data_IF_696920673812
#
_entry.id   IF_696920673812
#
_cell.length_a   1.000
_cell.length_b   1.000
_cell.length_c   1.000
_cell.angle_alpha   90.00
_cell.angle_beta   90.00
_cell.angle_gamma   90.00
#
_symmetry.space_group_name_H-M   'P 1'
#
loop_
_entity.id
_entity.type
_entity.pdbx_description
1 polymer ?
#
# COMPACT_ATOMS: atom_id res chain seq x y z
N UNK A 1 14.12 3.29 -6.46
CA UNK A 1 13.33 3.57 -6.03
C UNK A 1 12.50 1.86 -5.04
N UNK A 2 12.88 2.32 -3.92
CA UNK A 2 12.63 1.36 -2.72
C UNK A 2 10.85 1.26 -2.58
N UNK A 3 10.50 0.33 -1.64
CA UNK A 3 8.76 -0.07 -1.43
C UNK A 3 8.84 -0.26 0.08
N UNK A 4 8.09 0.13 0.81
CA UNK A 4 7.94 -0.66 2.17
C UNK A 4 6.42 -0.86 1.98
N UNK A 5 6.01 -2.00 2.75
CA UNK A 5 4.54 -2.45 3.08
C UNK A 5 4.75 -2.26 4.24
N UNK A 6 3.65 -1.50 4.91
CA UNK A 6 3.88 -1.51 6.43
C UNK A 6 2.61 -2.56 7.05
N UNK A 7 3.15 -3.26 7.79
CA UNK A 7 2.02 -4.75 7.77
C UNK A 7 2.25 -4.99 9.91
N UNK A 8 2.74 -3.98 10.53
CA UNK A 8 2.58 -3.85 11.87
C UNK A 8 1.31 -3.79 12.46
N UNK A 9 0.81 -3.69 13.98
CA UNK A 9 0.17 -3.62 14.62
C UNK A 9 -0.33 -4.48 15.36
N UNK A 10 -1.10 -4.43 16.28
CA UNK A 10 -1.80 -5.84 16.75
C UNK A 10 -3.40 -6.25 16.37
N UNK A 11 -3.75 -4.79 15.17
CA UNK A 11 -5.42 -5.42 14.68
C UNK A 11 -6.24 -5.71 15.72
N UNK A 12 -5.98 -5.14 17.38
CA UNK A 12 -7.18 -5.38 18.27
C UNK A 12 -8.75 -5.25 17.77
N UNK A 13 -8.87 -4.18 16.81
CA UNK A 13 -10.54 -4.07 16.06
C UNK A 13 -10.65 -5.16 15.75
N UNK A 14 -9.88 -6.13 15.18
CA UNK A 14 -10.36 -7.07 14.28
C UNK A 14 -10.46 -8.40 15.58
N UNK A 15 -10.47 -8.19 17.22
CA UNK A 15 -10.68 -9.45 17.67
C UNK A 15 -11.89 -9.56 17.35
N UNK A 16 -12.36 -11.28 17.66
CA UNK A 16 -11.26 -12.25 17.86
C UNK A 16 -10.24 -12.82 16.43
N UNK A 17 -10.28 -12.69 15.37
CA UNK A 17 -9.77 -12.53 13.94
C UNK A 17 -8.13 -13.11 14.50
N UNK A 18 -7.67 -11.48 14.48
CA UNK A 18 -6.08 -11.24 14.85
C UNK A 18 -5.86 -11.73 15.66
N UNK A 19 -6.02 -12.57 16.84
CA UNK A 19 -5.63 -13.46 18.25
C UNK A 19 -4.36 -14.31 17.63
N UNK A 20 -4.74 -14.36 16.59
CA UNK A 20 -3.40 -15.69 16.07
C UNK A 20 -2.61 -15.02 14.60
N UNK A 21 -3.47 -13.90 14.07
CA UNK A 21 -2.41 -13.92 13.18
C UNK A 21 -2.25 -12.43 12.50
N UNK A 22 -1.50 -11.95 11.75
CA UNK A 22 -1.84 -10.33 11.27
C UNK A 22 -2.85 -10.24 10.68
N UNK A 23 -3.30 -9.04 10.94
CA UNK A 23 -4.62 -8.63 10.50
C UNK A 23 -4.07 -8.12 8.52
N UNK A 24 -3.17 -8.17 8.01
CA UNK A 24 -2.55 -8.48 6.85
C UNK A 24 -2.82 -9.74 6.03
N UNK A 25 -2.68 -10.99 7.21
CA UNK A 25 -2.52 -12.43 6.36
C UNK A 25 -4.19 -12.42 6.59
N UNK A 26 -4.77 -12.00 6.72
CA UNK A 26 -6.35 -12.45 6.50
C UNK A 26 -6.72 -12.40 5.32
N UNK A 27 -7.63 -13.18 4.79
CA UNK A 27 -8.18 -13.60 3.37
C UNK A 27 -9.10 -12.17 3.00
N UNK A 28 -8.84 -11.54 2.10
CA UNK A 28 -9.85 -10.30 1.45
C UNK A 28 -10.40 -11.27 0.12
N UNK A 29 -11.62 -11.42 -0.03
CA UNK A 29 -12.25 -12.41 -1.09
C UNK A 29 -11.41 -13.86 -1.03
N UNK A 30 -10.30 -13.87 -2.09
CA UNK A 30 -10.06 -14.72 -3.08
C UNK A 30 -8.03 -14.80 -2.65
N UNK A 31 -8.02 -14.20 -1.88
CA UNK A 31 -6.15 -14.04 -1.25
C UNK A 31 -6.23 -13.58 0.04
N UNK A 32 -4.93 -13.27 0.36
CA UNK A 32 -4.54 -12.96 1.48
C UNK A 32 -4.67 -11.14 1.61
N UNK A 33 -4.98 -10.69 2.44
CA UNK A 33 -5.06 -9.01 2.31
C UNK A 33 -3.65 -8.53 1.25
N UNK A 34 -2.46 -8.82 1.80
CA UNK A 34 -1.03 -8.48 1.76
C UNK A 34 -0.71 -8.40 0.32
N UNK A 35 -1.42 -9.46 -0.73
CA UNK A 35 -1.32 -9.48 -1.90
C UNK A 35 -1.87 -7.86 -2.05
N UNK A 36 -2.37 -7.03 -2.07
CA UNK A 36 -3.51 -5.96 -2.59
C UNK A 36 -1.84 -4.88 -2.30
N UNK A 37 -1.61 -4.39 -1.47
CA UNK A 37 -0.21 -3.25 -1.20
C UNK A 37 0.44 -3.99 -1.86
N UNK A 38 1.23 -5.06 -2.56
CA UNK A 38 2.26 -5.63 -3.01
C UNK A 38 1.99 -5.61 -4.03
N UNK A 39 0.42 -6.08 -5.01
CA UNK A 39 0.64 -5.63 -5.84
C UNK A 39 0.33 -3.93 -6.49
N UNK A 40 -0.30 -2.83 -5.60
CA UNK A 40 0.28 -1.64 -6.18
C UNK A 40 1.41 -1.13 -5.86
N UNK A 41 2.59 -1.63 -4.92
CA UNK A 41 3.91 -1.55 -5.30
C UNK A 41 4.49 -1.50 -6.51
N UNK A 42 4.22 -2.99 -7.00
CA UNK A 42 3.85 -3.29 -8.20
C UNK A 42 3.48 -3.06 -9.40
N UNK A 43 3.05 -2.17 -9.46
CA UNK A 43 1.93 -1.14 -10.09
C UNK A 43 2.65 -0.12 -10.34
N UNK A 44 3.22 0.61 -9.84
CA UNK A 44 4.56 1.71 -9.71
C UNK A 44 5.88 1.31 -10.30
N UNK A 45 6.07 0.03 -10.23
CA UNK A 45 7.19 -0.30 -10.96
C UNK A 45 8.47 -0.79 -10.37
N UNK A 46 8.14 -0.76 -8.88
CA UNK A 46 9.21 -1.51 -7.28
C UNK A 46 9.49 -2.38 -7.44
N UNK A 47 10.39 -3.13 -7.25
CA UNK A 47 11.06 -4.54 -7.14
C UNK A 47 11.71 -4.66 -6.09
N UNK A 48 11.92 -3.56 -5.54
CA UNK A 48 12.71 -4.08 -4.12
C UNK A 48 11.99 -3.51 -3.09
N UNK A 49 11.21 -4.22 -1.89
CA UNK A 49 10.41 -4.01 -0.91
C UNK A 49 10.52 -4.62 0.22
N UNK A 50 10.54 -3.92 1.25
CA UNK A 50 10.86 -4.39 2.33
C UNK A 50 9.68 -4.54 3.46
N UNK A 51 9.46 -5.51 3.74
CA UNK A 51 8.09 -5.88 4.61
C UNK A 51 8.63 -5.55 5.97
N UNK A 52 8.00 -4.57 6.31
CA UNK A 52 7.72 -4.49 8.32
C UNK A 52 6.37 -5.30 8.96
N UNK A 53 6.90 -5.88 9.66
CA UNK A 53 5.73 -6.27 10.70
C UNK A 53 5.78 -6.56 12.07
N UNK A 54 5.16 -7.32 12.81
CA UNK A 54 5.44 -7.48 14.35
C UNK A 54 6.69 -8.81 14.42
N UNK A 55 7.30 -9.01 15.73
CA UNK A 55 7.79 -10.02 15.67
C UNK A 55 7.37 -11.45 15.06
N UNK A 56 6.11 -11.72 16.09
CA UNK A 56 5.44 -12.83 15.66
C UNK A 56 4.62 -13.10 14.48
N UNK A 57 4.45 -12.34 13.64
CA UNK A 57 4.30 -12.02 11.87
C UNK A 57 5.32 -12.36 11.17
N UNK A 58 6.29 -11.29 11.16
CA UNK A 58 7.37 -11.75 10.37
C UNK A 58 7.38 -12.97 9.65
N UNK A 59 7.75 -14.32 10.30
CA UNK A 59 7.83 -15.26 9.88
C UNK A 59 6.89 -15.99 8.82
N UNK A 60 5.45 -15.83 9.48
CA UNK A 60 4.51 -15.51 8.22
C UNK A 60 4.18 -14.93 7.38
N UNK A 61 4.85 -14.30 7.22
CA UNK A 61 4.51 -13.40 5.53
C UNK A 61 6.27 -13.55 5.36
N UNK A 62 7.14 -14.32 5.44
CA UNK A 62 8.37 -14.80 4.90
C UNK A 62 7.99 -16.12 4.52
N UNK A 63 7.05 -16.86 4.92
CA UNK A 63 6.57 -18.09 4.71
C UNK A 63 5.63 -17.74 3.41
N UNK A 64 5.06 -16.72 3.66
CA UNK A 64 3.68 -17.09 2.16
C UNK A 64 4.34 -16.52 1.29
N UNK A 65 5.41 -15.17 1.38
CA UNK A 65 6.03 -14.34 0.37
C UNK A 65 6.95 -14.92 -0.69
N UNK A 66 7.88 -15.46 0.50
CA UNK A 66 9.52 -16.43 0.31
C UNK A 66 10.09 -14.48 0.06
N UNK A 67 11.59 -14.92 -1.27
CA UNK A 67 12.62 -13.81 -1.52
C UNK A 67 11.43 -13.01 -2.23
N UNK A 68 10.59 -12.89 -2.65
CA UNK A 68 9.92 -12.33 -4.00
C UNK A 68 10.13 -13.06 -5.23
N UNK A 69 10.75 -13.97 -5.31
CA UNK A 69 11.67 -14.77 -6.69
C UNK A 69 10.18 -15.33 -7.89
N UNK A 70 9.03 -15.83 -6.87
CA UNK A 70 7.85 -15.94 -8.02
C UNK A 70 7.06 -15.03 -8.12
N UNK A 71 7.24 -13.77 -7.71
CA UNK A 71 6.96 -12.35 -8.44
C UNK A 71 7.91 -11.63 -9.27
N UNK A 72 8.65 -11.64 -9.24
CA UNK A 72 10.09 -11.30 -10.29
C UNK A 72 9.99 -9.79 -9.54
N UNK A 73 10.34 -10.08 -8.19
CA UNK A 73 10.59 -8.90 -7.57
C UNK A 73 11.59 -9.57 -6.37
N UNK A 74 12.33 -8.17 -4.93
CA UNK A 74 13.16 -8.85 -4.16
C UNK A 74 12.51 -8.14 -2.69
N UNK A 75 12.08 -9.36 -2.07
CA UNK A 75 11.40 -9.28 -0.62
C UNK A 75 12.23 -9.13 0.55
N UNK A 76 12.96 -8.07 1.60
CA UNK A 76 13.33 -8.45 2.51
C UNK A 76 12.52 -8.13 3.68
N UNK A 77 12.96 -8.44 4.74
CA UNK A 77 11.67 -8.45 6.24
C UNK A 77 12.63 -7.70 7.20
N UNK A 78 11.93 -7.03 8.06
CA UNK A 78 11.99 -6.32 9.33
C UNK A 78 11.23 -6.27 10.40
N UNK A 79 11.23 -6.36 11.64
CA UNK A 79 10.85 -6.62 12.99
C UNK A 79 10.43 -5.17 13.18
N UNK A 80 9.05 -4.57 13.33
CA UNK A 80 8.46 -3.30 14.17
C UNK A 80 8.64 -4.10 15.72
N UNK A 81 9.13 -3.66 16.54
CA UNK A 81 9.26 -3.82 18.20
C UNK A 81 7.85 -3.49 19.04
N UNK A 82 7.49 -2.17 18.18
CA UNK A 82 6.51 -1.22 19.07
C UNK A 82 5.75 -0.60 17.81
N UNK A 83 4.40 -0.57 17.70
CA UNK A 83 3.69 0.49 16.73
C UNK A 83 3.67 2.12 17.11
N UNK A 84 4.84 2.28 17.20
CA UNK A 84 5.36 3.29 17.37
C UNK A 84 4.83 5.13 16.34
N UNK A 85 4.30 5.18 15.56
CA UNK A 85 3.62 5.49 14.22
C UNK A 85 3.50 5.33 13.00
N UNK A 86 3.47 5.54 11.94
CA UNK A 86 3.65 5.60 10.82
C UNK A 86 5.08 5.91 10.06
N UNK A 87 5.35 7.02 10.45
CA UNK A 87 6.77 7.31 10.49
C UNK A 87 8.15 6.73 10.80
N UNK A 88 8.42 5.88 11.80
CA UNK A 88 8.80 5.17 12.28
C UNK A 88 9.30 3.79 11.03
N UNK A 89 8.30 3.86 9.98
CA UNK A 89 8.74 2.62 8.90
C UNK A 89 10.16 2.99 8.04
N UNK A 90 10.53 4.57 8.43
CA UNK A 90 11.77 5.30 7.62
C UNK A 90 12.81 5.03 8.49
N UNK A 91 12.72 4.72 9.45
CA UNK A 91 13.86 4.95 10.78
C UNK A 91 14.35 3.50 10.67
N UNK A 92 13.57 2.34 10.95
CA UNK A 92 13.19 0.94 10.50
C UNK A 92 14.08 0.15 9.34
N UNK A 93 13.50 0.95 8.30
CA UNK A 93 13.84 0.45 6.70
C UNK A 93 15.44 1.75 6.28
N UNK A 94 16.13 2.36 7.18
CA UNK A 94 16.80 3.62 6.53
C UNK A 94 18.00 2.93 5.87
N UNK A 95 18.39 1.84 6.27
CA UNK A 95 19.65 1.07 5.73
C UNK A 95 19.25 0.22 4.35
N UNK A 96 18.10 -0.39 4.41
CA UNK A 96 17.41 -0.95 3.05
C UNK A 96 17.07 0.46 2.19
N UNK A 97 16.78 1.46 2.56
CA UNK A 97 15.93 2.97 1.55
C UNK A 97 17.38 3.47 0.97
N UNK A 98 18.60 3.76 2.21
CA UNK A 98 19.88 4.52 1.44
C UNK A 98 19.64 5.55 1.02
N UNK A 99 19.99 5.91 -0.34
CA UNK A 99 20.11 6.95 -0.69
C UNK A 99 19.01 7.23 -2.05
N UNK A 100 18.07 6.05 -1.84
CA UNK A 100 16.57 6.27 -3.03
C UNK A 100 15.89 6.66 -2.68
N UNK A 101 14.86 7.02 -3.83
CA UNK A 101 13.03 7.62 -3.36
C UNK A 101 12.60 6.29 -2.99
N UNK A 102 11.55 6.56 -1.82
CA UNK A 102 11.18 5.50 -1.11
C UNK A 102 9.10 5.92 -1.09
N UNK A 103 8.67 4.81 -1.58
CA UNK A 103 7.08 4.57 -1.75
C UNK A 103 6.53 3.78 -0.57
N UNK A 104 5.99 3.88 0.22
CA UNK A 104 5.24 3.46 1.45
C UNK A 104 3.87 3.23 1.76
N UNK A 105 3.03 1.82 1.17
CA UNK A 105 2.01 1.77 1.72
C UNK A 105 1.57 0.80 2.83
N UNK A 106 0.47 1.21 3.44
CA UNK A 106 -0.06 0.06 4.42
C UNK A 106 -0.66 -1.06 3.70
N UNK A 107 -0.41 -2.02 5.26
CA UNK A 107 -0.65 -3.43 4.63
C UNK A 107 -2.26 -3.49 4.87
N UNK A 108 -2.99 -3.15 5.04
CA UNK A 108 -4.32 -3.16 5.21
C UNK A 108 -5.49 -2.05 4.34
N UNK A 109 -4.91 -1.48 3.56
CA UNK A 109 -5.10 -0.41 2.17
C UNK A 109 -5.08 -1.32 1.05
N UNK A 110 -6.38 -1.41 0.54
CA UNK A 110 -6.65 -2.03 -0.79
C UNK A 110 -7.16 -0.68 -1.93
N UNK A 111 -6.54 -0.75 -3.32
CA UNK A 111 -6.77 0.44 -4.26
C UNK A 111 -7.45 -0.54 -4.99
N UNK A 112 -8.66 0.04 -5.95
CA UNK A 112 -9.09 -0.03 -7.05
C UNK A 112 -9.01 1.16 -7.86
N UNK A 113 -8.97 1.05 -9.38
CA UNK A 113 -9.51 1.99 -10.33
C UNK A 113 -8.98 2.13 -11.28
N UNK A 114 -9.54 2.35 -12.48
CA UNK A 114 -9.03 2.56 -14.26
C UNK A 114 -7.60 3.88 -13.92
N UNK A 115 -6.59 3.56 -14.80
CA UNK A 115 -5.70 4.40 -14.86
C UNK A 115 -4.61 4.94 -13.54
N UNK A 116 -4.80 3.85 -12.57
CA UNK A 116 -3.97 4.12 -11.55
C UNK A 116 -3.07 3.92 -11.47
N UNK A 117 -2.22 2.95 -12.88
CA UNK A 117 -1.05 2.89 -13.05
C UNK A 117 -0.32 4.11 -13.28
N UNK A 118 -1.20 5.51 -14.32
CA UNK A 118 -0.93 6.30 -14.57
C UNK A 118 -0.43 7.11 -13.18
N UNK A 119 -1.45 7.01 -12.66
CA UNK A 119 -1.43 8.24 -11.52
C UNK A 119 0.38 7.64 -10.49
N UNK A 120 0.08 6.55 -10.06
CA UNK A 120 1.55 5.69 -9.49
C UNK A 120 2.55 6.05 -10.34
N UNK A 121 2.60 6.06 -11.62
CA UNK A 121 4.01 6.80 -12.56
C UNK A 121 4.18 8.05 -11.88
N UNK A 122 3.09 9.28 -12.08
CA UNK A 122 3.48 10.27 -11.38
C UNK A 122 4.40 10.96 -10.36
N UNK A 123 3.35 9.91 -9.51
CA UNK A 123 4.08 9.88 -7.86
C UNK A 123 5.31 9.48 -7.68
N UNK A 124 5.77 8.68 -8.30
CA UNK A 124 7.34 8.11 -8.31
C UNK A 124 8.06 9.20 -9.23
N UNK A 125 7.63 9.60 -10.59
CA UNK A 125 8.25 10.40 -10.81
C UNK A 125 8.79 11.95 -10.23
N UNK A 126 7.66 12.38 -9.33
CA UNK A 126 7.65 13.21 -8.31
C UNK A 126 8.76 13.15 -7.51
N UNK A 127 8.60 11.88 -6.97
CA UNK A 127 9.69 11.22 -5.71
C UNK A 127 11.06 11.26 -6.42
N UNK A 128 11.36 11.08 -7.79
CA UNK A 128 12.77 10.88 -8.48
C UNK A 128 12.92 12.68 -8.46
N UNK A 129 12.09 13.75 -8.84
CA UNK A 129 12.63 14.99 -8.77
C UNK A 129 12.71 15.45 -7.28
N UNK A 130 12.74 14.76 -6.45
CA UNK A 130 12.77 15.81 -5.05
C UNK A 130 11.54 16.44 -4.51
N UNK A 131 10.39 15.58 -5.29
CA UNK A 131 9.05 16.11 -4.37
C UNK A 131 8.47 14.73 -3.68
N UNK A 132 7.60 14.86 -2.50
CA UNK A 132 6.81 13.91 -2.35
C UNK A 132 5.52 14.01 -2.55
N UNK A 133 4.79 12.64 -2.75
CA UNK A 133 3.31 12.55 -3.28
C UNK A 133 2.39 12.05 -2.30
N UNK A 134 1.07 12.52 -1.83
CA UNK A 134 -0.02 11.90 -1.05
C UNK A 134 -0.78 11.48 -2.29
N UNK A 135 -2.05 10.71 -1.36
CA UNK A 135 -3.17 10.68 -2.48
C UNK A 135 -4.45 11.09 -1.52
N UNK A 136 -5.18 11.77 -2.11
CA UNK A 136 -6.18 12.37 -1.28
C UNK A 136 -7.72 11.72 -1.98
N UNK A 137 -8.87 11.21 -0.71
CA UNK A 137 -10.06 10.52 -0.98
C UNK A 137 -10.81 11.07 -0.33
N UNK A 138 -12.08 11.20 -1.30
CA UNK A 138 -12.63 12.31 -0.22
C UNK A 138 -14.15 10.99 0.16
N UNK A 139 -14.12 11.23 1.93
CA UNK A 139 -15.06 10.39 2.82
C UNK A 139 -16.11 11.16 3.18
N UNK A 140 -16.67 10.20 3.81
CA UNK A 140 -17.62 10.89 4.93
C UNK A 140 -17.51 11.36 6.28
N UNK A 141 -16.85 10.75 6.49
CA UNK A 141 -16.25 10.79 8.33
C UNK A 141 -14.31 11.20 7.99
N UNK A 142 -13.97 12.34 7.89
CA UNK A 142 -13.23 13.03 7.95
C UNK A 142 -12.26 13.04 9.32
N UNK A 143 -12.83 13.11 9.76
CA UNK A 143 -12.55 12.95 11.62
C UNK A 143 -11.42 11.41 11.85
N UNK A 144 -11.43 11.19 11.10
CA UNK A 144 -11.00 9.40 11.50
C UNK A 144 -9.67 9.41 10.92
N UNK A 145 -9.36 9.71 9.62
CA UNK A 145 -8.03 10.13 9.10
C UNK A 145 -7.26 11.62 8.79
N UNK A 146 -6.35 11.19 8.55
CA UNK A 146 -5.38 12.30 8.32
C UNK A 146 -6.24 13.10 6.92
N UNK A 147 -6.03 14.69 7.09
CA UNK A 147 -6.54 15.34 6.32
C UNK A 147 -5.54 16.37 5.32
N UNK A 148 -6.48 16.24 3.91
CA UNK A 148 -5.96 17.05 3.18
C UNK A 148 -6.69 18.47 2.48
N UNK A 149 -6.16 19.60 2.60
CA UNK A 149 -7.05 20.40 2.21
C UNK A 149 -6.35 21.17 0.88
N UNK A 150 -6.85 21.56 -0.09
CA UNK A 150 -6.71 22.17 -1.10
C UNK A 150 -7.49 23.57 -1.30
N UNK A 151 -6.70 24.41 -2.32
CA UNK A 151 -6.92 25.05 -3.19
C UNK A 151 -7.88 24.97 -4.36
N UNK A 152 -8.47 26.17 -5.20
CA UNK A 152 -9.08 25.93 -5.97
C UNK A 152 -8.25 25.11 -7.34
N UNK A 153 -7.70 25.52 -6.75
CA UNK A 153 -5.93 25.18 -8.53
C UNK A 153 -6.09 23.26 -8.03
N UNK A 154 -6.02 23.08 -6.93
CA UNK A 154 -5.79 21.70 -6.45
C UNK A 154 -4.65 21.75 -5.48
N UNK A 155 -3.79 22.95 -5.55
CA UNK A 155 -2.68 22.77 -4.48
C UNK A 155 -2.77 22.48 -3.17
N UNK A 156 -2.29 21.79 -2.44
CA UNK A 156 -2.06 21.50 -1.23
C UNK A 156 -1.91 22.37 0.02
N UNK A 157 -2.99 23.02 1.02
CA UNK A 157 -2.77 24.21 1.75
C UNK A 157 -1.96 23.60 3.11
N UNK A 158 -2.85 22.70 3.64
CA UNK A 158 -2.43 22.10 4.53
C UNK A 158 -2.86 20.80 4.94
N UNK A 159 -1.86 20.05 5.53
CA UNK A 159 -2.30 18.66 6.37
C UNK A 159 -2.60 18.57 8.24
N UNK A 160 -3.32 17.73 8.57
CA UNK A 160 -3.62 17.58 9.77
C UNK A 160 -4.25 16.29 10.29
N UNK A 161 -3.28 15.96 11.13
CA UNK A 161 -3.82 14.71 11.48
C UNK A 161 -5.13 14.09 12.49
N UNK A 162 -5.75 13.41 11.92
CA UNK A 162 -7.61 13.38 12.91
C UNK A 162 -7.88 14.56 13.83
N UNK A 163 -8.46 15.80 12.61
CA UNK A 163 -8.51 16.70 12.92
C UNK A 163 -10.20 16.33 13.74
N UNK A 164 -10.83 17.42 15.23
CA UNK A 164 -11.82 17.51 15.66
C UNK A 164 -13.43 17.92 14.94
N UNK A 165 -12.45 19.17 13.89
CA UNK A 165 -13.31 19.95 13.19
C UNK A 165 -12.28 19.98 11.25
N UNK A 166 -12.76 18.99 10.91
CA UNK A 166 -12.14 18.71 9.58
C UNK A 166 -12.09 20.02 8.80
N UNK A 167 -11.05 20.24 7.95
CA UNK A 167 -10.98 21.54 7.20
C UNK A 167 -11.46 21.01 5.70
N UNK A 168 -11.58 20.00 5.26
CA UNK A 168 -12.03 19.05 4.41
C UNK A 168 -12.42 17.63 4.46
N UNK A 169 -12.85 16.87 3.32
CA UNK A 169 -13.39 16.11 3.25
C UNK A 169 -12.84 15.00 2.69
N UNK A 170 -11.42 15.44 2.15
CA UNK A 170 -10.12 14.61 1.55
C UNK A 170 -9.36 14.02 2.51
N UNK A 171 -9.54 12.81 2.80
CA UNK A 171 -8.97 12.06 3.53
C UNK A 171 -7.26 11.23 2.46
N UNK A 172 -6.42 11.44 3.42
CA UNK A 172 -4.62 10.94 2.83
C UNK A 172 -5.26 9.66 3.36
N UNK A 173 -4.61 9.20 1.91
CA UNK A 173 -5.17 7.40 1.95
C UNK A 173 -3.64 6.72 2.54
N UNK A 174 -3.43 5.59 2.64
CA UNK A 174 -2.26 4.98 3.44
C UNK A 174 -0.96 4.61 2.42
N UNK A 175 -0.97 5.78 0.82
CA UNK A 175 0.03 5.50 0.26
C UNK A 175 0.79 6.56 -0.14
N UNK A 176 1.77 6.35 -0.10
CA UNK A 176 3.13 7.83 -0.09
C UNK A 176 4.20 7.62 -1.09
N UNK A 177 4.63 8.52 -1.28
CA UNK A 177 5.81 8.27 -2.15
C UNK A 177 6.84 9.89 -2.05
N UNK A 178 8.01 9.18 -1.40
CA UNK A 178 9.04 10.35 -0.92
C UNK A 178 10.02 10.14 -1.73
N UNK A 179 10.98 11.56 -1.41
CA UNK A 179 12.15 11.60 -2.71
C UNK A 179 13.17 10.97 -1.16
N UNK A 180 14.24 10.69 -1.99
CA UNK A 180 15.11 10.62 -1.49
C UNK A 180 15.73 11.70 -0.25
N UNK A 181 15.93 11.02 0.85
CA UNK A 181 16.57 11.61 2.43
C UNK A 181 15.18 11.67 3.08
N UNK A 182 14.22 10.82 2.71
CA UNK A 182 12.87 10.96 3.88
C UNK A 182 13.54 10.27 5.17
N UNK A 183 14.20 9.69 5.38
CA UNK A 183 14.91 9.08 6.55
C UNK A 183 15.48 9.49 7.28
N UNK A 184 16.32 10.44 6.92
CA UNK A 184 16.70 11.93 7.64
C UNK A 184 15.49 12.81 8.25
N UNK A 185 14.58 12.88 7.16
CA UNK A 185 13.56 13.94 7.62
C UNK A 185 12.25 13.40 8.61
N UNK A 186 12.36 11.93 9.04
CA UNK A 186 11.57 11.24 9.79
C UNK A 186 12.34 10.98 10.92
N UNK A 187 13.70 11.35 10.99
CA UNK A 187 14.21 11.47 12.28
C UNK A 187 13.85 13.02 13.16
N UNK A 188 13.69 13.72 12.15
CA UNK A 188 13.21 14.75 12.71
C UNK A 188 11.71 15.11 13.17
N UNK A 189 11.19 14.52 12.99
CA UNK A 189 9.71 13.68 13.25
C UNK A 189 9.69 13.61 14.98
N UNK A 190 8.84 14.43 15.82
CA UNK A 190 8.76 14.03 16.86
C UNK A 190 7.31 13.58 17.06
N UNK A 191 7.61 13.03 18.54
CA UNK A 191 6.01 12.01 18.82
C UNK A 191 5.14 13.25 19.10
N UNK A 192 4.12 12.39 18.26
CA UNK A 192 2.05 13.32 18.64
C UNK A 192 2.07 13.90 20.23
N UNK A 193 0.92 14.53 20.71
CA UNK A 193 0.53 14.19 22.27
C UNK A 193 0.06 12.65 22.14
N UNK A 194 -0.10 11.89 21.53
CA UNK A 194 -0.40 10.09 21.67
C UNK A 194 0.95 9.11 21.48
N UNK A 195 1.68 9.93 21.67
CA UNK A 195 3.25 9.34 21.45
C UNK A 195 3.38 8.91 20.03
N UNK A 196 3.32 8.84 19.04
CA UNK A 196 3.16 8.52 17.85
C UNK A 196 4.10 9.35 17.16
N UNK A 197 5.03 8.45 15.99
CA UNK A 197 5.61 9.58 15.04
C UNK A 197 4.70 9.37 13.89
N UNK A 198 3.78 10.72 13.78
CA UNK A 198 3.07 10.81 12.42
C UNK A 198 3.53 10.89 11.26
N UNK A 199 2.46 10.49 10.76
CA UNK A 199 3.20 10.16 9.04
C UNK A 199 2.37 11.88 8.09
N UNK A 200 1.29 12.22 8.69
CA UNK A 200 1.41 13.97 8.73
C UNK A 200 1.80 15.05 9.26
N UNK A 201 2.66 14.64 10.12
CA UNK A 201 3.86 15.47 10.83
C UNK A 201 4.97 15.36 9.47
N UNK A 202 5.68 14.27 9.20
CA UNK A 202 6.10 14.66 8.09
C UNK A 202 5.77 14.43 6.74
N UNK A 203 4.50 14.67 6.28
CA UNK A 203 3.83 15.09 5.29
C UNK A 203 3.95 17.04 5.48
N UNK A 204 3.56 17.34 6.61
CA UNK A 204 3.74 18.98 6.38
C UNK A 204 5.10 19.95 6.49
N UNK A 205 6.05 18.69 7.03
CA UNK A 205 7.15 19.11 6.24
C UNK A 205 7.75 19.44 5.62
N UNK A 206 7.31 18.45 4.72
CA UNK A 206 7.23 18.80 2.98
C UNK A 206 6.56 19.94 2.39
N UNK A 207 5.89 19.81 2.80
CA UNK A 207 4.48 20.96 2.21
C UNK A 207 5.32 22.29 2.97
N UNK A 208 5.84 22.57 4.36
CA UNK A 208 6.46 23.62 4.43
C UNK A 208 7.48 23.82 3.72
N UNK A 209 8.33 23.07 3.17
CA UNK A 209 9.29 23.28 2.02
C UNK A 209 8.99 23.43 0.78
N UNK A 210 7.85 23.63 0.46
CA UNK A 210 7.29 24.06 -0.63
C UNK A 210 6.89 22.26 -2.13
N UNK A 211 7.46 21.12 -1.21
CA UNK A 211 7.61 20.13 -1.99
C UNK A 211 6.46 19.11 -1.50
N UNK A 212 5.43 19.30 -0.95
CA UNK A 212 4.51 18.33 -1.20
C UNK A 212 3.61 18.04 -2.38
N UNK A 213 2.85 17.36 -2.94
CA UNK A 213 2.09 17.09 -3.93
C UNK A 213 0.92 16.30 -3.61
N UNK A 214 0.12 16.59 -4.10
CA UNK A 214 -1.56 15.28 -3.97
C UNK A 214 -2.11 15.22 -4.88
N UNK A 215 -2.36 13.74 -5.24
CA UNK A 215 -3.05 13.39 -6.04
C UNK A 215 -4.70 13.03 -5.50
N UNK A 216 -5.58 13.53 -6.37
CA UNK A 216 -6.57 13.57 -5.89
C UNK A 216 -7.28 11.98 -6.37
N UNK A 217 -7.41 11.24 -5.69
CA UNK A 217 -8.40 9.61 -6.55
C UNK A 217 -9.76 10.40 -6.78
N UNK A 218 -10.46 10.45 -8.07
CA UNK A 218 -11.42 10.48 -8.03
C UNK A 218 -12.65 9.62 -8.71
N UNK A 219 -13.73 9.78 -9.06
CA UNK A 219 -14.73 8.52 -9.97
C UNK A 219 -14.25 7.51 -9.81
N UNK A 220 -14.38 6.33 -9.83
CA UNK A 220 -13.96 5.44 -10.64
C UNK A 220 -12.36 4.77 -9.92
N UNK A 221 -12.44 5.33 -8.75
CA UNK A 221 -11.62 5.10 -7.69
C UNK A 221 -11.85 4.57 -6.43
N UNK A 222 -11.64 3.50 -6.55
CA UNK A 222 -11.77 2.81 -4.24
C UNK A 222 -10.71 2.69 -4.10
N UNK A 223 -10.73 3.28 -2.35
CA UNK A 223 -10.06 3.01 -1.53
C UNK A 223 -10.77 2.13 -0.41
N UNK A 224 -9.97 1.42 0.05
CA UNK A 224 -10.38 0.89 1.26
C UNK A 224 -9.62 0.34 2.02
N UNK A 225 -9.61 0.61 3.40
CA UNK A 225 -9.41 0.32 4.65
C UNK A 225 -9.81 -0.51 5.93
N UNK A 226 -9.56 -1.86 5.89
CA UNK A 226 -9.72 -2.68 6.14
C UNK A 226 -10.01 -3.21 7.89
N UNK A 227 -10.10 -1.40 8.58
CA UNK A 227 -9.80 -1.61 9.75
C UNK A 227 -10.65 -1.75 10.76
N UNK A 228 -11.68 -2.68 10.30
CA UNK A 228 -12.77 -3.09 11.40
C UNK A 228 -13.32 -4.24 10.21
N UNK A 229 -14.78 -5.16 11.13
CA UNK A 229 -15.11 -5.84 11.06
C UNK A 229 -15.76 -5.73 9.51
N UNK A 230 -16.88 -4.91 9.77
CA UNK A 230 -17.70 -4.28 8.34
C UNK A 230 -16.62 -3.85 7.09
N UNK A 231 -15.76 -3.43 7.34
CA UNK A 231 -15.12 -2.58 6.67
C UNK A 231 -14.36 -3.74 5.84
N UNK A 232 -13.80 -4.96 6.47
CA UNK A 232 -13.11 -6.08 5.82
C UNK A 232 -14.16 -6.73 5.19
N UNK A 233 -15.53 -6.85 5.66
CA UNK A 233 -16.61 -7.91 5.03
C UNK A 233 -16.68 -6.87 3.58
N UNK A 234 -16.92 -5.68 3.88
CA UNK A 234 -17.18 -4.74 2.46
C UNK A 234 -16.26 -4.98 1.60
N UNK A 235 -14.52 -4.87 1.94
CA UNK A 235 -13.76 -5.29 0.57
C UNK A 235 -13.65 -6.17 0.14
N UNK A 236 -14.25 -7.17 0.86
CA UNK A 236 -13.90 -8.53 0.10
C UNK A 236 -15.54 -8.52 -0.53
N UNK A 237 -16.35 -8.35 -0.15
CA UNK A 237 -17.81 -8.26 -0.97
C UNK A 237 -17.57 -7.21 -2.53
N UNK A 238 -16.77 -5.97 -2.25
CA UNK A 238 -16.39 -5.42 -3.53
C UNK A 238 -15.42 -6.01 -4.31
N UNK A 239 -14.39 -6.05 -3.73
CA UNK A 239 -13.34 -7.14 -4.72
C UNK A 239 -13.90 -8.43 -5.17
N UNK A 240 -15.24 -9.24 -4.85
CA UNK A 240 -16.09 -10.52 -5.74
C UNK A 240 -16.22 -9.47 -6.46
N UNK A 241 -17.69 -8.56 -6.04
CA UNK A 241 -18.32 -8.05 -7.33
C UNK A 241 -17.60 -7.53 -8.43
N UNK A 242 -16.57 -6.96 -8.57
CA UNK A 242 -15.80 -6.04 -9.49
C UNK A 242 -15.19 -7.08 -10.13
N UNK A 243 -14.55 -8.31 -9.64
CA UNK A 243 -14.25 -9.78 -10.30
C UNK A 243 -14.86 -10.57 -11.36
N UNK A 244 -16.40 -10.26 -10.36
CA UNK A 244 -17.33 -11.26 -11.08
C UNK A 244 -17.81 -10.22 -12.38
N UNK A 245 -17.71 -8.76 -12.42
CA UNK A 245 -18.07 -8.07 -13.56
C UNK A 245 -17.66 -8.20 -14.24
N UNK A 246 -16.45 -7.81 -14.31
CA UNK A 246 -15.37 -7.54 -15.12
C UNK A 246 -14.45 -8.38 -15.41
N UNK A 247 -14.63 -9.71 -15.27
CA UNK A 247 -14.11 -10.68 -15.42
C UNK A 247 -12.54 -10.72 -15.60
N UNK A 248 -12.06 -9.57 -14.47
CA UNK A 248 -10.56 -9.81 -14.23
C UNK A 248 -10.50 -10.46 -12.54
N UNK A 249 -8.91 -10.15 -12.28
CA UNK A 249 -8.71 -10.63 -10.96
C UNK A 249 -7.58 -9.18 -10.61
N UNK A 250 -8.40 -8.47 -9.25
CA UNK A 250 -7.58 -7.74 -8.76
C UNK A 250 -6.41 -7.88 -8.02
N UNK A 251 -5.38 -7.05 -8.29
CA UNK A 251 -4.30 -7.67 -7.68
C UNK A 251 -3.35 -9.04 -7.71
N UNK A 252 -3.22 -9.43 -8.69
CA UNK A 252 -2.65 -10.88 -8.82
C UNK A 252 -0.96 -10.10 -9.12
N UNK A 253 -0.10 -10.25 -8.12
CA UNK A 253 0.70 -9.78 -8.77
C UNK A 253 2.32 -10.79 -8.96
N UNK A 254 1.83 -12.09 -9.58
CA UNK A 254 2.09 -12.86 -10.35
C UNK A 254 1.74 -12.35 -11.85
N UNK A 255 0.42 -11.95 -12.14
CA UNK A 255 0.25 -11.57 -13.66
C UNK A 255 0.82 -10.04 -13.23
N UNK A 256 1.08 -9.43 -12.60
CA UNK A 256 1.94 -8.11 -12.78
C UNK A 256 3.10 -8.36 -13.33
N UNK A 257 3.75 -9.40 -12.42
CA UNK A 257 5.04 -9.16 -12.91
C UNK A 257 5.33 -9.72 -14.18
N UNK A 258 4.57 -10.55 -14.78
CA UNK A 258 4.41 -11.32 -16.05
C UNK A 258 4.06 -10.17 -17.37
N UNK A 259 3.23 -9.63 -16.92
CA UNK A 259 2.94 -7.77 -17.84
C UNK A 259 4.26 -7.02 -17.66
N UNK A 260 4.79 -6.75 -16.46
CA UNK A 260 6.11 -6.48 -16.87
C UNK A 260 7.31 -6.93 -17.53
N UNK A 261 7.16 -8.15 -17.94
CA UNK A 261 8.08 -8.71 -17.89
C UNK A 261 9.39 -9.35 -16.91
N UNK A 262 8.90 -9.21 -16.01
CA UNK A 262 9.89 -9.68 -14.56
C UNK A 262 9.83 -11.04 -14.78
N UNK A 263 8.86 -11.77 -15.28
CA UNK A 263 9.36 -13.04 -15.36
C UNK A 263 8.09 -13.85 -16.57
N UNK A 264 9.29 -14.95 -16.83
CA UNK A 264 8.44 -15.25 -17.98
C UNK A 264 7.34 -15.94 -18.05
N UNK A 265 6.04 -16.96 -18.94
CA UNK A 265 5.10 -17.72 -18.91
C UNK A 265 5.38 -18.62 -18.52
N UNK A 266 6.69 -19.48 -18.67
CA UNK A 266 6.89 -20.79 -17.83
C UNK A 266 7.10 -20.49 -16.30
N UNK A 267 7.00 -19.66 -16.00
CA UNK A 267 7.58 -19.07 -14.43
C UNK A 267 5.90 -18.97 -13.91
N UNK A 268 4.89 -17.93 -14.51
CA UNK A 268 3.98 -17.98 -14.41
C UNK A 268 3.24 -19.07 -14.27
N UNK A 269 3.08 -20.30 -15.52
CA UNK A 269 2.15 -21.42 -15.41
C UNK A 269 3.13 -22.41 -13.93
N UNK A 270 4.70 -22.10 -13.18
CA UNK A 270 4.52 -22.61 -12.59
C UNK A 270 4.09 -22.07 -11.13
N UNK A 271 3.80 -20.75 -11.25
CA UNK A 271 3.25 -20.37 -10.13
C UNK A 271 1.15 -20.95 -10.14
N UNK A 272 1.22 -20.94 -11.10
CA UNK A 272 -0.29 -21.37 -11.68
C UNK A 272 -0.61 -22.83 -11.14
N UNK A 273 0.30 -24.08 -11.55
CA UNK A 273 0.55 -25.30 -11.11
C UNK A 273 0.50 -25.13 -9.40
N UNK A 274 0.89 -24.37 -8.79
CA UNK A 274 1.02 -24.32 -7.14
C UNK A 274 -0.10 -24.26 -6.72
N UNK A 275 -1.05 -22.84 -6.96
CA UNK A 275 -2.63 -22.82 -7.20
C UNK A 275 -3.42 -23.94 -7.32
N UNK A 276 -2.88 -24.88 -8.05
CA UNK A 276 -3.88 -25.88 -8.18
C UNK A 276 -5.20 -25.62 -9.34
N UNK A 277 -6.04 -26.24 -8.39
CA UNK A 277 -7.43 -25.80 -9.15
C UNK A 277 -7.86 -24.59 -8.41
N UNK A 278 -7.94 -24.03 -7.92
CA UNK A 278 -8.51 -23.08 -7.27
C UNK A 278 -8.61 -21.80 -8.50
N UNK A 279 -9.73 -21.12 -8.38
CA UNK A 279 -9.78 -19.79 -9.37
C UNK A 279 -8.83 -19.13 -9.87
N UNK A 280 -7.94 -18.57 -9.09
CA UNK A 280 -6.62 -17.75 -8.51
C UNK A 280 -5.50 -18.54 -9.50
N UNK A 281 -5.41 -19.55 -9.41
CA UNK A 281 -4.60 -21.01 -10.42
C UNK A 281 -4.88 -20.99 -12.19
N UNK A 282 -6.26 -20.97 -12.02
CA UNK A 282 -6.86 -20.82 -12.97
C UNK A 282 -6.56 -19.92 -14.05
N UNK A 283 -7.34 -18.62 -13.48
CA UNK A 283 -6.74 -17.10 -13.66
C UNK A 283 -5.15 -16.87 -14.36
N UNK A 284 -4.06 -17.33 -13.71
CA UNK A 284 -3.21 -17.63 -14.25
C UNK A 284 -2.64 -17.90 -15.49
N UNK A 285 -3.38 -19.26 -15.44
CA UNK A 285 -3.35 -20.01 -16.37
C UNK A 285 -3.97 -19.18 -17.75
N UNK A 286 -4.63 -18.54 -17.64
CA UNK A 286 -5.65 -17.77 -18.80
C UNK A 286 -4.63 -16.65 -19.16
N UNK A 287 -4.28 -16.13 -18.31
CA UNK A 287 -3.06 -15.32 -18.31
C UNK A 287 -1.91 -15.44 -19.34
N UNK A 288 -1.15 -16.72 -18.95
CA UNK A 288 -0.26 -17.07 -19.61
C UNK A 288 -0.51 -18.14 -21.13
N UNK A 289 -1.94 -18.17 -21.71
CA UNK A 289 -2.16 -18.21 -22.66
C UNK A 289 -2.89 -17.87 -23.45
N UNK A 290 -2.59 -16.33 -23.01
CA UNK A 290 -2.98 -15.13 -23.66
C UNK A 290 -4.95 -15.14 -23.80
N UNK A 291 -5.78 -15.26 -23.13
CA UNK A 291 -7.18 -15.63 -23.01
C UNK A 291 -7.99 -14.49 -22.15
N UNK A 292 -6.95 -13.62 -21.61
CA UNK A 292 -7.03 -12.56 -20.60
C UNK A 292 -7.62 -11.77 -21.52
N UNK A 293 -8.09 -10.49 -21.82
CA UNK A 293 -7.71 -9.02 -22.59
C UNK A 293 -7.67 -7.87 -21.76
N UNK A 294 -7.07 -7.17 -21.82
CA UNK A 294 -6.44 -5.99 -21.07
C UNK A 294 -7.46 -4.50 -21.61
#
# INVERSE_FOLDING_TARGET
MKGIILAGGAGTRLYPLTMVTSKQLLPVYDKPMSYYPLSVLMLAGIRDILIISTPEDTPRFEHLLGDGSPFGIRLQYTVQPSPDGLAQAFLLGEEFIGDDACAMILGDNIFYGNGFRKVLKVAAENAETGRATIFGYYVHDPERFGIVEFDENGKVLSVEEKPKNPKSNYSITGLYFYPKGVSAMAHEVKPSARGELEITTLNDMYLQEGRLDAQRLGRGFAWLDTGTMDSLLEAADFVQMIQKRQSIVISAPEEIAYINGWIDKEKLLESARKYGKSPYGAHLRAVAEGKVMY
#
